data_IF_417417630832
#
_entry.id   IF_417417630832
#
_cell.length_a   1.000
_cell.length_b   1.000
_cell.length_c   1.000
_cell.angle_alpha   90.00
_cell.angle_beta   90.00
_cell.angle_gamma   90.00
#
_symmetry.space_group_name_H-M   'P 1'
#
loop_
_entity.id
_entity.type
_entity.pdbx_description
1 polymer ?
#
# COMPACT_ATOMS: atom_id res chain seq x y z
N UNK A 1 -7.72 -19.10 22.53
CA UNK A 1 -7.64 -18.44 21.71
C UNK A 1 -8.61 -16.92 22.16
N UNK A 2 -7.18 -16.32 22.34
CA UNK A 2 -7.35 -14.76 22.69
C UNK A 2 -8.04 -14.34 21.46
N UNK A 3 -9.60 -14.01 21.85
CA UNK A 3 -10.40 -13.07 21.39
C UNK A 3 -9.60 -11.77 20.87
N UNK A 4 -9.03 -11.05 20.33
CA UNK A 4 -8.66 -9.54 20.15
C UNK A 4 -9.78 -8.93 19.45
N UNK A 5 -10.63 -9.41 20.43
CA UNK A 5 -11.96 -7.91 19.61
C UNK A 5 -11.87 -6.89 20.25
N UNK A 6 -11.02 -6.07 20.34
CA UNK A 6 -10.64 -4.69 20.64
C UNK A 6 -9.48 -4.15 19.63
N UNK A 7 -10.55 -3.13 18.90
CA UNK A 7 -9.58 -1.81 18.03
C UNK A 7 -10.05 -2.33 15.98
N UNK A 8 -10.92 -3.12 15.59
CA UNK A 8 -10.83 -3.34 14.51
C UNK A 8 -11.84 -1.71 13.70
N UNK A 9 -12.70 -1.72 14.51
CA UNK A 9 -13.37 -0.84 14.40
C UNK A 9 -13.09 0.46 13.95
N UNK A 10 -11.86 0.92 14.48
CA UNK A 10 -10.87 2.49 14.66
C UNK A 10 -10.29 2.10 13.27
N UNK A 11 -9.89 1.72 12.42
CA UNK A 11 -8.89 1.58 11.44
C UNK A 11 -9.67 1.99 10.30
N UNK A 12 -10.12 3.07 9.98
CA UNK A 12 -10.70 4.15 8.82
C UNK A 12 -9.62 4.34 7.44
N UNK A 13 -10.19 3.98 6.47
CA UNK A 13 -9.24 5.49 5.68
C UNK A 13 -9.98 6.56 6.14
N UNK A 14 -8.89 7.47 6.06
CA UNK A 14 -9.54 9.35 6.31
C UNK A 14 -10.70 9.61 5.53
N UNK A 15 -11.59 10.40 6.17
CA UNK A 15 -12.42 10.95 6.22
C UNK A 15 -12.01 11.86 4.99
N UNK A 16 -11.21 12.51 5.07
CA UNK A 16 -10.94 13.27 4.27
C UNK A 16 -10.16 13.12 2.37
N UNK A 17 -9.87 11.98 2.38
CA UNK A 17 -9.43 11.07 1.50
C UNK A 17 -10.74 10.34 0.86
N UNK A 18 -11.31 10.12 1.30
CA UNK A 18 -12.63 9.43 0.73
C UNK A 18 -13.65 10.75 0.07
N UNK A 19 -13.53 11.98 1.03
CA UNK A 19 -14.62 13.00 0.65
C UNK A 19 -13.60 14.06 -0.69
N UNK A 20 -12.33 13.22 -0.60
CA UNK A 20 -11.45 14.07 -1.97
C UNK A 20 -12.06 12.97 -3.15
N UNK A 21 -11.92 11.66 -3.09
CA UNK A 21 -12.21 11.06 -3.95
C UNK A 21 -13.48 11.27 -4.12
N UNK A 22 -14.73 11.28 -3.36
CA UNK A 22 -16.10 11.50 -3.83
C UNK A 22 -16.01 12.88 -5.03
N UNK A 23 -15.73 13.74 -4.30
CA UNK A 23 -15.55 15.47 -5.38
C UNK A 23 -15.41 15.33 -6.73
N UNK A 24 -13.98 14.19 -6.62
CA UNK A 24 -13.25 14.00 -7.88
C UNK A 24 -13.90 13.27 -8.96
N UNK A 25 -15.11 11.57 -8.31
CA UNK A 25 -14.92 11.49 -8.67
C UNK A 25 -17.00 11.67 -10.09
N UNK A 26 -17.62 12.73 -8.64
CA UNK A 26 -18.31 12.85 -8.37
C UNK A 26 -18.85 14.60 -8.53
N UNK A 27 -18.29 14.87 -9.60
CA UNK A 27 -18.17 17.07 -9.25
C UNK A 27 -19.36 17.59 -9.16
N UNK A 28 -19.70 18.52 -8.53
CA UNK A 28 -20.69 19.03 -8.24
C UNK A 28 -22.27 18.55 -7.64
N UNK A 29 -22.05 17.32 -7.30
CA UNK A 29 -23.02 16.42 -6.52
C UNK A 29 -23.12 16.65 -5.15
N UNK A 30 -23.91 16.68 -4.21
CA UNK A 30 -23.71 16.71 -2.70
C UNK A 30 -24.61 15.07 -2.05
N UNK A 31 -23.56 14.90 -1.79
CA UNK A 31 -23.81 13.94 -0.89
C UNK A 31 -23.79 13.82 0.05
N UNK A 32 -24.96 13.46 0.62
CA UNK A 32 -24.89 13.24 2.34
C UNK A 32 -24.29 12.74 3.04
N UNK A 33 -24.26 13.37 4.80
CA UNK A 33 -23.04 12.77 5.34
C UNK A 33 -23.06 11.28 5.55
N UNK A 34 -23.97 10.47 5.69
CA UNK A 34 -24.36 9.21 5.96
C UNK A 34 -24.09 8.52 4.91
N UNK A 35 -24.38 8.94 3.71
CA UNK A 35 -23.63 8.13 2.69
C UNK A 35 -22.27 8.03 2.30
N UNK A 36 -21.63 9.04 3.07
CA UNK A 36 -20.18 9.03 2.94
C UNK A 36 -19.45 8.30 4.02
N UNK A 37 -20.19 8.48 5.26
CA UNK A 37 -19.91 7.56 6.69
C UNK A 37 -19.99 6.15 5.87
N UNK A 38 -21.10 5.41 5.12
CA UNK A 38 -21.05 3.87 4.59
C UNK A 38 -19.89 3.84 3.21
N UNK A 39 -19.29 5.11 2.46
CA UNK A 39 -18.57 4.60 1.64
C UNK A 39 -17.63 4.10 2.37
N UNK A 40 -17.02 5.09 3.51
CA UNK A 40 -16.03 4.55 4.48
C UNK A 40 -15.55 3.35 4.98
N UNK A 41 -17.32 3.30 5.60
CA UNK A 41 -17.27 1.39 5.79
C UNK A 41 -17.20 0.40 4.86
N UNK A 42 -17.91 0.32 3.51
CA UNK A 42 -17.38 -0.25 2.31
C UNK A 42 -16.01 -0.16 1.71
N UNK A 43 -15.08 0.99 2.02
CA UNK A 43 -13.86 0.79 2.06
C UNK A 43 -13.23 -0.45 2.58
N UNK A 44 -13.43 -0.18 3.93
CA UNK A 44 -13.03 -0.79 5.28
C UNK A 44 -13.43 -2.59 5.05
N UNK A 45 -14.44 -3.14 4.56
CA UNK A 45 -15.35 -3.89 4.09
C UNK A 45 -14.75 -4.97 2.51
N UNK A 46 -14.59 -3.86 1.82
CA UNK A 46 -13.71 -4.02 0.74
C UNK A 46 -11.91 -4.44 0.64
N UNK A 47 -11.65 -3.95 1.46
CA UNK A 47 -10.10 -4.14 2.11
C UNK A 47 -10.15 -6.08 2.45
N UNK A 48 -11.04 -6.23 3.69
CA UNK A 48 -11.35 -7.10 4.02
C UNK A 48 -11.47 -8.56 2.83
N UNK A 49 -12.66 -8.23 2.45
CA UNK A 49 -13.01 -9.05 0.88
C UNK A 49 -12.05 -9.78 0.33
N UNK A 50 -11.36 -8.52 -0.35
CA UNK A 50 -9.81 -9.15 -1.03
C UNK A 50 -8.73 -9.78 -0.19
N UNK A 51 -8.52 -9.10 1.35
CA UNK A 51 -7.69 -9.63 1.67
C UNK A 51 -7.65 -11.15 1.85
N UNK A 52 -9.12 -11.58 2.76
CA UNK A 52 -10.07 -12.88 2.84
C UNK A 52 -9.75 -13.65 1.57
N UNK A 53 -10.14 -13.87 -0.07
CA UNK A 53 -9.93 -14.50 -0.74
C UNK A 53 -8.27 -14.80 -1.10
N UNK A 54 -7.70 -13.36 -1.10
CA UNK A 54 -5.97 -13.58 -1.43
C UNK A 54 -5.11 -14.33 -0.62
N UNK A 55 -5.38 -14.12 0.50
CA UNK A 55 -5.11 -15.09 1.75
C UNK A 55 -5.34 -16.76 1.46
N UNK A 56 -6.53 -16.67 1.19
CA UNK A 56 -7.03 -18.47 0.86
C UNK A 56 -6.49 -18.87 -0.74
N UNK A 57 -6.21 -17.96 -1.29
CA UNK A 57 -5.95 -18.53 -2.61
C UNK A 57 -3.78 -18.19 -2.33
N UNK A 58 -3.47 -17.83 -1.32
CA UNK A 58 -2.05 -17.85 -0.69
C UNK A 58 -1.92 -18.94 -0.33
N UNK A 59 -2.51 -19.69 0.64
CA UNK A 59 -2.83 -20.46 1.22
C UNK A 59 -2.97 -22.14 0.23
N UNK A 60 -3.84 -21.97 -0.71
CA UNK A 60 -3.78 -22.76 -1.71
C UNK A 60 -2.44 -23.01 -2.54
N UNK A 61 -1.87 -22.27 -2.32
CA UNK A 61 -0.86 -22.01 -3.29
C UNK A 61 0.62 -22.55 -2.28
N UNK A 62 0.38 -23.15 -1.14
CA UNK A 62 1.50 -23.67 -0.52
C UNK A 62 2.96 -22.16 0.14
N UNK A 63 1.92 -20.77 0.41
CA UNK A 63 2.94 -19.47 0.41
C UNK A 63 2.26 -19.20 1.93
N UNK A 64 3.14 -18.13 2.23
CA UNK A 64 3.17 -18.05 3.68
C UNK A 64 2.95 -16.67 4.18
N UNK A 65 3.78 -15.80 2.49
CA UNK A 65 2.92 -14.45 2.52
C UNK A 65 2.29 -14.02 1.27
N UNK A 66 1.35 -13.19 1.45
CA UNK A 66 0.27 -12.49 0.25
C UNK A 66 1.05 -12.05 -0.79
N UNK A 67 1.14 -12.96 -1.80
CA UNK A 67 2.31 -11.56 -2.66
C UNK A 67 0.96 -11.28 -3.66
N UNK A 68 1.59 -9.90 -4.54
CA UNK A 68 0.47 -8.95 -5.71
C UNK A 68 -0.13 -9.89 -7.08
N UNK A 69 0.43 -11.30 -6.90
CA UNK A 69 -0.21 -11.95 -7.65
C UNK A 69 -1.57 -13.10 -7.14
N UNK A 70 -1.54 -13.14 -5.75
CA UNK A 70 -2.68 -13.73 -4.99
C UNK A 70 -3.48 -12.81 -5.18
N UNK A 71 -3.60 -11.62 -5.17
CA UNK A 71 -4.64 -10.14 -5.02
C UNK A 71 -5.07 -10.00 -6.39
N UNK A 72 -3.95 -10.20 -7.38
CA UNK A 72 -4.77 -10.19 -8.92
C UNK A 72 -5.26 -11.14 -9.19
N UNK A 73 -5.71 -12.53 -8.50
CA UNK A 73 -6.52 -13.59 -8.60
C UNK A 73 -7.39 -13.68 -7.78
N UNK A 74 -7.32 -12.87 -6.59
CA UNK A 74 -8.29 -12.69 -5.55
C UNK A 74 -9.59 -11.20 -6.53
N UNK A 75 -9.14 -10.87 -7.34
CA UNK A 75 -9.71 -9.66 -7.89
C UNK A 75 -10.54 -10.19 -9.13
N UNK A 76 -10.26 -11.24 -9.84
CA UNK A 76 -10.72 -12.39 -11.06
C UNK A 76 -11.41 -13.32 -10.21
N UNK A 77 -11.35 -13.42 -9.40
CA UNK A 77 -12.28 -14.67 -8.35
C UNK A 77 -13.49 -14.09 -8.42
N UNK A 78 -13.41 -12.74 -7.61
CA UNK A 78 -14.50 -12.11 -7.20
C UNK A 78 -15.51 -10.73 -8.02
N UNK A 79 -14.82 -11.57 -9.52
CA UNK A 79 -15.80 -10.49 -10.58
C UNK A 79 -15.14 -8.86 -10.87
N UNK A 80 -13.96 -8.56 -9.98
CA UNK A 80 -13.61 -7.53 -10.59
C UNK A 80 -12.48 -7.24 -11.40
N UNK A 81 -12.42 -7.82 -12.27
CA UNK A 81 -11.57 -8.24 -13.23
C UNK A 81 -11.19 -6.93 -14.30
N UNK A 82 -12.28 -6.50 -13.99
CA UNK A 82 -11.84 -4.81 -14.96
C UNK A 82 -10.99 -3.67 -14.10
N UNK A 83 -10.46 -4.31 -13.21
CA UNK A 83 -9.42 -3.41 -12.48
C UNK A 83 -7.85 -3.57 -12.84
N UNK A 84 -7.86 -5.18 -13.18
CA UNK A 84 -6.32 -5.62 -13.01
C UNK A 84 -5.94 -5.29 -14.27
N UNK A 85 -5.78 -4.31 -14.79
CA UNK A 85 -5.43 -3.69 -16.11
C UNK A 85 -4.55 -2.76 -15.20
N UNK A 86 -5.21 -1.70 -14.48
CA UNK A 86 -4.96 -0.79 -13.37
C UNK A 86 -4.02 -1.33 -12.87
N UNK A 87 -4.59 -1.96 -11.65
CA UNK A 87 -3.59 -2.74 -11.16
C UNK A 87 -2.15 -3.07 -11.08
N UNK A 88 -2.42 -3.81 -12.04
CA UNK A 88 -0.94 -4.30 -12.63
C UNK A 88 0.34 -3.30 -13.21
N UNK A 89 -0.49 -1.89 -13.85
CA UNK A 89 0.55 -0.65 -13.87
C UNK A 89 0.94 -0.49 -12.70
N UNK A 90 0.38 -0.15 -11.57
CA UNK A 90 0.32 0.04 -10.62
C UNK A 90 1.62 -1.07 -9.70
N UNK A 91 1.47 -2.17 -9.39
CA UNK A 91 2.53 -3.18 -9.73
C UNK A 91 3.69 -2.75 -10.12
N UNK A 92 3.73 -2.84 -11.24
CA UNK A 92 4.96 -2.36 -12.08
C UNK A 92 5.73 -0.93 -11.87
N UNK A 93 4.95 0.19 -11.15
CA UNK A 93 6.02 0.84 -10.88
C UNK A 93 5.72 0.75 -9.55
N UNK A 94 5.26 0.02 -8.58
CA UNK A 94 6.50 -0.31 -7.47
C UNK A 94 7.29 -0.93 -7.34
N UNK A 95 7.48 -2.09 -8.61
CA UNK A 95 8.60 -2.56 -8.96
C UNK A 95 9.82 -1.86 -9.08
N UNK A 96 9.77 -0.63 -9.85
CA UNK A 96 10.03 0.14 -10.56
C UNK A 96 10.96 1.07 -9.22
N UNK A 97 9.86 1.04 -8.46
CA UNK A 97 10.14 2.21 -7.02
C UNK A 97 11.81 1.27 -5.99
N UNK A 98 11.15 0.34 -5.81
CA UNK A 98 12.22 -0.57 -4.96
C UNK A 98 13.50 -1.11 -5.86
N UNK A 99 13.47 -1.54 -7.32
CA UNK A 99 14.65 -1.61 -7.99
C UNK A 99 15.40 0.27 -7.98
N UNK A 100 14.59 1.10 -7.73
CA UNK A 100 15.66 2.41 -8.34
C UNK A 100 15.79 2.29 -6.43
N UNK A 101 15.40 2.22 -5.38
CA UNK A 101 15.69 2.31 -4.07
C UNK A 101 17.10 1.47 -3.63
N UNK A 102 16.65 0.19 -4.00
CA UNK A 102 17.97 -1.07 -3.86
C UNK A 102 19.21 -0.25 -5.01
N UNK A 103 18.77 0.19 -5.86
CA UNK A 103 20.25 0.64 -6.58
C UNK A 103 20.79 2.03 -6.08
N UNK A 104 20.07 2.76 -5.34
CA UNK A 104 20.77 4.29 -4.65
C UNK A 104 21.35 3.99 -3.15
N UNK A 105 21.09 2.70 -2.48
CA UNK A 105 21.49 1.90 -1.40
C UNK A 105 22.83 1.45 -1.93
N UNK A 106 23.02 0.56 -2.72
CA UNK A 106 24.14 -0.06 -3.04
C UNK A 106 25.12 1.14 -3.82
N UNK A 107 24.84 2.20 -4.42
CA UNK A 107 25.50 3.25 -5.30
C UNK A 107 26.23 4.02 -3.68
N UNK A 108 25.59 4.22 -2.32
CA UNK A 108 25.79 4.79 -1.40
C UNK A 108 26.77 3.96 -0.60
N UNK A 109 26.67 2.56 -0.16
CA UNK A 109 27.38 1.86 0.50
C UNK A 109 28.76 1.54 -0.35
N UNK A 110 28.72 1.16 -1.71
CA UNK A 110 29.90 0.65 -2.12
C UNK A 110 30.73 1.40 -3.58
N UNK A 111 29.99 3.04 -3.58
CA UNK A 111 30.45 3.92 -5.12
C UNK A 111 30.68 5.50 -4.50
N UNK A 112 30.19 5.52 -2.34
CA UNK A 112 30.91 6.73 -2.09
C UNK A 112 32.27 7.13 -1.70
N UNK A 113 32.22 8.19 -1.01
CA UNK A 113 33.66 8.88 -0.90
C UNK A 113 34.08 7.95 0.35
N UNK A 114 35.14 7.35 0.72
CA UNK A 114 35.65 6.71 1.75
C UNK A 114 35.18 6.94 3.07
N UNK A 115 35.04 6.33 3.92
CA UNK A 115 34.32 6.50 5.27
C UNK A 115 35.08 7.32 6.11
N UNK A 116 36.67 6.94 5.73
CA UNK A 116 37.78 8.03 6.45
C UNK A 116 37.44 8.87 6.35
N UNK A 117 37.75 9.51 5.02
CA UNK A 117 37.27 10.69 4.17
C UNK A 117 36.24 11.50 4.53
N UNK A 118 34.92 10.93 4.54
CA UNK A 118 34.25 11.16 5.43
C UNK A 118 33.67 11.66 6.80
N UNK A 119 34.46 10.94 7.74
CA UNK A 119 34.64 11.03 8.85
C UNK A 119 35.62 12.45 9.13
N UNK A 120 36.78 12.23 8.77
CA UNK A 120 37.55 13.46 8.49
C UNK A 120 36.81 14.97 8.68
N UNK A 121 36.11 14.74 6.84
CA UNK A 121 35.45 15.84 7.01
C UNK A 121 34.33 16.54 8.17
N UNK A 122 33.64 15.38 8.32
CA UNK A 122 32.65 15.52 9.75
C UNK A 122 33.44 16.59 10.82
N UNK A 123 34.46 15.79 10.98
CA UNK A 123 35.19 15.92 12.14
C UNK A 123 35.80 17.43 12.06
N UNK A 124 36.39 17.82 10.48
CA UNK A 124 36.49 19.43 10.57
C UNK A 124 35.27 20.52 10.92
N UNK A 125 34.23 19.95 10.48
CA UNK A 125 32.79 21.25 10.75
C UNK A 125 32.42 20.65 12.15
N UNK A 126 32.84 19.98 12.69
CA UNK A 126 32.85 19.51 14.41
C UNK A 126 33.92 20.95 15.09
N UNK A 127 35.29 21.07 13.99
CA UNK A 127 35.96 22.06 15.09
C UNK A 127 35.66 23.36 14.61
N UNK A 128 34.87 23.91 13.81
CA UNK A 128 34.56 25.41 13.77
C UNK A 128 33.72 25.33 14.56
#
# INVERSE_FOLDING_TARGET
MASSSGNDDDLTIPRAAINKMIKETLPNVRVANDARELVVNCCTEFIHLISSEANEICNKSEKKTISPEHVIQALESLGFGSYISEVKEVLQECKTVALKRRKASSRLENLGIPEEELLRQQQELFAQ
#
